data_IF_516930674825
#
_entry.id   IF_516930674825
#
_cell.length_a   1.000
_cell.length_b   1.000
_cell.length_c   1.000
_cell.angle_alpha   90.00
_cell.angle_beta   90.00
_cell.angle_gamma   90.00
#
_symmetry.space_group_name_H-M   'P 1'
#
loop_
_entity.id
_entity.type
_entity.pdbx_description
1 polymer ?
#
# COMPACT_ATOMS: atom_id res chain seq x y z
N UNK A 1 -0.22 -40.38 4.09
CA UNK A 1 -1.39 -39.71 3.02
C UNK A 1 -0.79 -38.62 2.21
N UNK A 2 -0.73 -38.94 0.98
CA UNK A 2 -0.12 -38.12 -0.04
C UNK A 2 -1.48 -36.64 -0.40
N UNK A 3 -0.81 -35.84 0.24
CA UNK A 3 -1.82 -34.28 -0.08
C UNK A 3 -1.81 -34.42 -1.58
N UNK A 4 -3.08 -34.36 -2.19
CA UNK A 4 -3.60 -33.82 -3.42
C UNK A 4 -2.94 -32.94 -4.13
N UNK A 5 -2.17 -32.39 -5.01
CA UNK A 5 -1.12 -31.68 -6.26
C UNK A 5 -2.27 -30.23 -6.02
N UNK A 6 -3.38 -30.37 -6.17
CA UNK A 6 -4.23 -29.44 -6.28
C UNK A 6 -4.02 -28.46 -5.27
N UNK A 7 -4.82 -29.01 -4.12
CA UNK A 7 -4.16 -28.28 -2.57
C UNK A 7 -3.35 -27.69 -2.41
N UNK A 8 -2.11 -28.52 -2.92
CA UNK A 8 -0.94 -27.73 -2.65
C UNK A 8 -0.57 -26.32 -3.51
N UNK A 9 -1.02 -26.26 -5.05
CA UNK A 9 -0.97 -24.87 -5.60
C UNK A 9 -2.08 -24.25 -5.27
N UNK A 10 -2.82 -24.28 -4.68
CA UNK A 10 -3.98 -23.75 -4.19
C UNK A 10 -3.25 -23.16 -2.55
N UNK A 11 -2.52 -23.79 -1.76
CA UNK A 11 -2.00 -23.08 -0.76
C UNK A 11 -0.74 -22.32 -1.11
N UNK A 12 -0.07 -22.80 -1.99
CA UNK A 12 1.38 -21.96 -2.99
C UNK A 12 0.49 -20.71 -3.35
N UNK A 13 -0.14 -20.59 -3.89
CA UNK A 13 -0.87 -19.63 -4.69
C UNK A 13 -1.28 -18.67 -3.61
N UNK A 14 -2.27 -18.84 -3.03
CA UNK A 14 -2.81 -18.18 -1.60
C UNK A 14 -1.57 -17.40 -0.37
N UNK A 15 -0.18 -17.79 -0.59
CA UNK A 15 0.61 -17.30 0.28
C UNK A 15 1.43 -16.12 -0.77
N UNK A 16 1.53 -16.66 -1.99
CA UNK A 16 1.99 -15.60 -3.02
C UNK A 16 1.05 -14.54 -2.93
N UNK A 17 -0.13 -14.98 -3.63
CA UNK A 17 -0.98 -13.26 -3.58
C UNK A 17 -1.10 -12.51 -2.27
N UNK A 18 -1.45 -13.41 -0.80
CA UNK A 18 -1.28 -12.91 0.33
C UNK A 18 -0.15 -11.84 0.59
N UNK A 19 1.28 -12.40 0.50
CA UNK A 19 2.02 -11.32 0.27
C UNK A 19 2.25 -9.98 -0.56
N UNK A 20 2.19 -10.37 -1.54
CA UNK A 20 2.27 -9.58 -3.23
C UNK A 20 1.13 -8.40 -2.47
N UNK A 21 0.02 -8.62 -2.19
CA UNK A 21 -1.00 -7.79 -1.55
C UNK A 21 -0.49 -6.72 -0.39
N UNK A 22 0.15 -7.67 1.05
CA UNK A 22 0.72 -6.97 1.75
C UNK A 22 1.92 -5.53 1.22
N UNK A 23 3.05 -6.49 0.46
CA UNK A 23 3.70 -5.48 -0.29
C UNK A 23 3.70 -4.58 -1.72
N UNK A 24 2.11 -4.56 -1.69
CA UNK A 24 2.27 -3.54 -2.94
C UNK A 24 2.34 -2.25 -2.95
N UNK A 25 1.71 -1.39 -1.45
CA UNK A 25 1.59 -0.21 -1.22
C UNK A 25 3.27 -0.15 -1.25
N UNK A 26 4.69 -0.79 -0.96
CA UNK A 26 5.92 -0.87 -0.65
C UNK A 26 6.34 -1.19 -2.06
N UNK A 27 6.15 -1.45 -2.62
CA UNK A 27 6.39 -1.06 -4.71
C UNK A 27 5.92 -0.18 -5.77
N UNK A 28 4.73 0.51 -4.56
CA UNK A 28 4.14 1.92 -5.53
C UNK A 28 5.44 2.87 -5.50
N UNK A 29 6.10 2.49 -4.56
CA UNK A 29 7.33 3.89 -4.34
C UNK A 29 8.17 4.26 -5.68
N UNK A 30 8.39 3.44 -6.50
CA UNK A 30 9.37 3.54 -7.42
C UNK A 30 8.75 3.45 -8.91
N UNK A 31 9.26 4.85 -9.76
CA UNK A 31 9.00 4.12 -11.14
C UNK A 31 9.68 3.34 -11.98
N UNK A 32 9.17 2.68 -13.00
CA UNK A 32 10.48 1.87 -13.45
C UNK A 32 11.03 2.94 -14.59
N UNK A 33 12.06 3.15 -14.62
CA UNK A 33 13.28 4.25 -15.30
C UNK A 33 12.72 3.96 -16.63
N UNK A 34 12.34 3.29 -17.31
CA UNK A 34 11.78 3.37 -18.87
C UNK A 34 10.10 3.95 -19.49
N UNK A 35 9.19 3.67 -18.45
CA UNK A 35 7.88 3.32 -17.89
C UNK A 35 7.36 4.34 -16.81
N UNK A 36 6.08 5.44 -16.85
CA UNK A 36 5.66 6.54 -15.84
C UNK A 36 4.70 5.40 -15.20
N UNK A 37 5.27 4.04 -14.75
CA UNK A 37 4.33 3.19 -14.42
C UNK A 37 5.05 2.63 -13.13
N UNK A 38 4.54 2.19 -11.73
CA UNK A 38 5.38 1.33 -10.58
C UNK A 38 5.24 0.24 -10.75
N UNK A 39 6.40 -0.15 -9.77
CA UNK A 39 6.51 -2.12 -9.88
C UNK A 39 4.72 -2.33 -9.22
N UNK A 40 4.43 -1.71 -8.73
CA UNK A 40 3.04 -2.06 -7.84
C UNK A 40 1.79 -2.03 -8.93
N UNK A 41 1.88 -0.98 -9.78
CA UNK A 41 1.43 -1.02 -11.11
C UNK A 41 0.78 -2.50 -12.02
N UNK A 42 2.38 -2.64 -12.50
CA UNK A 42 2.27 -3.62 -13.62
C UNK A 42 2.06 -4.88 -12.51
N UNK A 43 2.26 -5.39 -10.95
CA UNK A 43 1.67 -6.57 -10.81
C UNK A 43 -0.06 -6.39 -10.77
N UNK A 44 -0.06 -4.97 -10.71
CA UNK A 44 -1.75 -4.98 -10.31
C UNK A 44 -2.52 -5.56 -11.59
N UNK A 45 -1.86 -4.91 -12.28
CA UNK A 45 -2.51 -5.17 -14.16
C UNK A 45 -2.60 -6.50 -14.24
N UNK A 46 -0.94 -7.51 -13.88
CA UNK A 46 -1.00 -9.09 -13.96
C UNK A 46 -2.03 -9.79 -13.10
N UNK A 47 -2.43 -8.79 -11.83
CA UNK A 47 -3.39 -9.42 -10.71
C UNK A 47 -5.27 -9.41 -11.06
N UNK A 48 -5.50 -8.35 -12.14
CA UNK A 48 -6.01 -8.13 -12.38
C UNK A 48 -6.80 -8.78 -14.02
N UNK A 49 -5.21 -8.98 -14.44
CA UNK A 49 -5.65 -10.47 -16.16
C UNK A 49 -6.12 -11.50 -15.26
N UNK A 50 -5.09 -11.79 -14.53
CA UNK A 50 -5.45 -13.36 -13.59
C UNK A 50 -6.98 -13.08 -12.92
N UNK A 51 -7.42 -12.37 -12.02
CA UNK A 51 -8.51 -12.38 -12.06
C UNK A 51 -10.16 -12.65 -13.00
N UNK A 52 -9.33 -11.71 -14.10
CA UNK A 52 -10.70 -11.98 -15.05
C UNK A 52 -11.15 -13.88 -15.41
N UNK A 53 -9.81 -14.68 -15.47
CA UNK A 53 -10.01 -15.66 -15.74
C UNK A 53 -10.61 -16.67 -14.37
N UNK A 54 -10.52 -16.02 -13.62
CA UNK A 54 -11.47 -16.73 -12.07
C UNK A 54 -12.76 -16.24 -11.91
N UNK A 55 -13.72 -17.13 -12.68
CA UNK A 55 -14.79 -16.82 -12.94
C UNK A 55 -16.17 -16.70 -11.43
N UNK A 56 -15.75 -15.98 -10.43
CA UNK A 56 -16.21 -15.98 -9.27
C UNK A 56 -15.91 -14.29 -8.68
N UNK A 57 -16.36 -13.54 -9.32
CA UNK A 57 -16.71 -12.37 -8.98
C UNK A 57 -17.88 -12.02 -8.09
N UNK A 58 -17.46 -11.92 -6.65
CA UNK A 58 -18.70 -11.49 -5.71
C UNK A 58 -19.07 -10.04 -5.61
N UNK A 59 -19.38 -9.19 -6.27
CA UNK A 59 -19.37 -7.72 -5.71
C UNK A 59 -20.08 -7.56 -4.70
N UNK A 60 -20.42 -7.80 -4.33
CA UNK A 60 -21.74 -7.47 -3.02
C UNK A 60 -21.43 -7.15 -1.72
N UNK A 61 -20.58 -6.35 -1.44
CA UNK A 61 -20.46 -5.49 -0.18
C UNK A 61 -21.06 -4.31 0.00
N UNK A 62 -22.47 -4.16 0.36
CA UNK A 62 -22.95 -2.59 1.01
C UNK A 62 -22.15 -1.88 1.48
N UNK A 63 -21.25 -2.15 2.65
CA UNK A 63 -20.20 -1.22 3.51
C UNK A 63 -19.18 -0.84 2.72
N UNK A 64 -18.69 -2.05 1.02
CA UNK A 64 -17.94 -1.20 0.39
C UNK A 64 -18.03 -0.20 -0.36
N UNK A 65 -19.57 -0.18 -1.02
CA UNK A 65 -20.11 0.60 -1.96
C UNK A 65 -20.54 1.88 -1.15
N UNK A 66 -20.96 1.86 -0.11
CA UNK A 66 -21.02 3.14 0.93
C UNK A 66 -19.56 3.78 1.19
N UNK A 67 -18.37 3.27 1.69
CA UNK A 67 -17.32 3.90 1.39
C UNK A 67 -16.47 4.00 0.33
N UNK A 68 -16.52 3.44 -0.78
CA UNK A 68 -16.66 4.25 -2.33
C UNK A 68 -17.51 5.63 -2.52
N UNK A 69 -18.85 5.39 -2.38
CA UNK A 69 -19.55 6.81 -2.29
C UNK A 69 -18.90 8.35 -1.63
N UNK A 70 -18.76 7.56 0.10
CA UNK A 70 -18.07 8.63 1.03
C UNK A 70 -16.90 9.07 0.51
N UNK A 71 -15.96 8.30 0.30
CA UNK A 71 -14.27 8.78 -0.35
C UNK A 71 -14.70 9.41 -1.56
N UNK A 72 -15.58 8.80 -2.65
CA UNK A 72 -16.00 10.13 -3.79
C UNK A 72 -16.22 11.48 -3.33
N UNK A 73 -17.37 11.66 -2.32
CA UNK A 73 -18.25 12.85 -2.17
C UNK A 73 -16.93 13.67 -1.20
N UNK A 74 -16.27 13.12 -0.43
CA UNK A 74 -15.31 13.88 0.58
C UNK A 74 -13.83 14.11 -0.71
N UNK A 75 -13.57 13.87 -1.56
CA UNK A 75 -12.56 13.51 -2.65
C UNK A 75 -13.06 15.07 -3.06
N UNK A 76 -14.56 14.99 -3.53
CA UNK A 76 -15.07 16.07 -4.58
C UNK A 76 -14.70 17.08 -3.38
N UNK A 77 -15.47 17.45 -2.44
CA UNK A 77 -15.18 18.48 -1.42
C UNK A 77 -13.94 18.73 -1.19
N UNK A 78 -13.13 18.02 -0.97
CA UNK A 78 -11.36 18.62 -0.90
C UNK A 78 -11.12 19.06 -2.49
N UNK A 79 -11.41 18.95 -3.44
CA UNK A 79 -11.22 19.27 -4.84
C UNK A 79 -11.60 20.64 -4.52
N UNK A 80 -12.87 21.08 -4.78
CA UNK A 80 -13.42 22.36 -4.31
C UNK A 80 -12.93 23.02 -3.39
N UNK A 81 -12.35 22.96 -2.17
CA UNK A 81 -11.90 23.51 -0.99
C UNK A 81 -10.08 24.02 -1.52
N UNK A 82 -9.55 22.99 -2.53
CA UNK A 82 -8.31 23.62 -2.86
C UNK A 82 -8.10 24.11 -4.10
N UNK A 83 -7.09 25.36 -4.13
CA UNK A 83 -6.84 25.89 -5.33
C UNK A 83 -6.27 25.18 -6.42
N UNK A 84 -5.89 23.92 -6.11
CA UNK A 84 -4.93 22.99 -7.35
C UNK A 84 -5.99 21.87 -7.58
N UNK A 85 -6.85 21.61 -8.31
CA UNK A 85 -7.48 20.45 -8.87
C UNK A 85 -7.03 20.25 -10.00
N UNK A 86 -6.32 19.38 -10.62
CA UNK A 86 -6.29 18.46 -11.67
C UNK A 86 -6.94 17.13 -12.10
N UNK A 87 -7.97 17.67 -13.04
CA UNK A 87 -9.03 16.85 -12.95
C UNK A 87 -8.50 15.13 -13.79
N UNK A 88 -7.37 15.73 -14.37
CA UNK A 88 -6.91 13.99 -15.11
C UNK A 88 -6.31 13.28 -13.83
N UNK A 89 -5.49 13.98 -13.09
CA UNK A 89 -5.03 13.10 -11.61
C UNK A 89 -5.58 12.60 -10.96
N UNK A 90 -7.09 13.25 -10.44
CA UNK A 90 -8.16 12.88 -9.60
C UNK A 90 -8.58 11.46 -10.54
N UNK A 91 -9.06 11.36 -11.73
CA UNK A 91 -9.42 10.27 -12.55
C UNK A 91 -8.02 9.36 -12.81
N UNK A 92 -7.23 9.29 -12.48
CA UNK A 92 -6.12 8.51 -12.68
C UNK A 92 -5.99 7.68 -11.68
N UNK A 93 -6.29 8.59 -10.15
CA UNK A 93 -6.40 8.00 -8.69
C UNK A 93 -7.60 6.88 -8.82
N UNK A 94 -9.36 7.55 -9.14
CA UNK A 94 -9.83 6.75 -8.85
C UNK A 94 -9.80 5.63 -9.91
N UNK A 95 -9.44 5.41 -11.25
CA UNK A 95 -9.29 4.27 -11.84
C UNK A 95 -7.81 3.53 -11.12
N UNK A 96 -7.58 3.88 -10.57
CA UNK A 96 -6.45 3.57 -9.84
C UNK A 96 -6.99 2.24 -8.37
N UNK A 97 -8.08 3.44 -7.51
CA UNK A 97 -8.80 2.90 -6.60
C UNK A 97 -10.17 1.68 -6.96
N UNK A 98 -10.52 1.89 -8.19
CA UNK A 98 -11.20 1.25 -8.83
C UNK A 98 -10.45 -0.43 -9.36
N UNK A 99 -9.50 -0.02 -9.99
CA UNK A 99 -8.50 -1.83 -10.34
C UNK A 99 -8.09 -2.29 -9.52
N UNK A 100 -7.91 -1.73 -7.75
CA UNK A 100 -7.57 -2.21 -6.58
C UNK A 100 -8.23 -2.93 -5.87
N UNK A 101 -9.83 -2.04 -6.21
CA UNK A 101 -10.82 -2.70 -4.89
C UNK A 101 -11.71 -3.98 -6.19
N UNK A 102 -11.56 -4.30 -7.04
CA UNK A 102 -11.47 -5.03 -8.07
C UNK A 102 -10.96 -6.86 -7.92
N UNK A 103 -9.30 -6.20 -7.88
CA UNK A 103 -8.51 -6.92 -7.83
C UNK A 103 -8.59 -7.73 -6.42
N UNK A 104 -8.93 -7.13 -5.14
CA UNK A 104 -8.85 -7.55 -4.00
C UNK A 104 -10.45 -7.83 -3.80
N UNK A 105 -11.27 -7.92 -4.41
CA UNK A 105 -12.71 -8.17 -4.41
C UNK A 105 -13.00 -9.91 -4.91
N UNK A 106 -11.87 -10.16 -5.83
CA UNK A 106 -12.20 -11.09 -6.84
C UNK A 106 -11.29 -11.91 -6.62
N UNK A 107 -9.77 -11.74 -5.78
CA UNK A 107 -8.79 -12.81 -5.31
C UNK A 107 -8.90 -12.84 -4.09
N UNK A 108 -9.55 -12.14 -3.02
CA UNK A 108 -9.40 -12.36 -2.17
C UNK A 108 -9.93 -13.64 -1.13
N UNK A 109 -11.08 -13.69 -1.76
CA UNK A 109 -11.91 -14.75 -0.86
C UNK A 109 -11.60 -15.94 -1.22
N UNK A 110 -10.48 -16.37 -2.54
CA UNK A 110 -9.98 -17.54 -2.15
C UNK A 110 -8.48 -17.48 -2.41
N UNK A 111 -7.91 -16.29 -2.47
CA UNK A 111 -6.46 -16.35 -1.87
C UNK A 111 -6.20 -16.06 -1.17
N UNK A 112 -6.95 -14.94 -0.72
CA UNK A 112 -5.96 -14.71 0.92
C UNK A 112 -5.88 -15.42 1.91
N UNK A 113 -4.78 -15.33 2.74
CA UNK A 113 -4.59 -16.17 3.98
C UNK A 113 -4.45 -15.11 4.76
N UNK A 114 -5.18 -14.84 4.88
CA UNK A 114 -5.45 -14.19 6.55
C UNK A 114 -4.55 -14.15 7.72
N UNK A 115 -4.12 -15.34 7.95
CA UNK A 115 -3.28 -15.38 8.90
C UNK A 115 -1.88 -14.89 8.28
N UNK A 116 -1.31 -15.16 6.67
CA UNK A 116 -0.04 -14.75 6.21
C UNK A 116 -0.19 -13.77 6.75
N UNK A 117 -1.29 -12.17 5.77
CA UNK A 117 -1.61 -11.37 5.59
C UNK A 117 -1.03 -10.74 6.91
N UNK A 118 -1.76 -10.75 7.85
CA UNK A 118 -1.85 -10.41 9.46
C UNK A 118 -0.52 -10.48 9.83
N UNK A 119 0.20 -11.45 9.94
CA UNK A 119 1.40 -11.70 10.53
C UNK A 119 2.27 -11.00 9.55
N UNK A 120 2.69 -10.99 8.40
CA UNK A 120 3.37 -10.46 7.34
C UNK A 120 3.15 -8.36 7.89
N UNK A 121 1.64 -8.09 8.18
CA UNK A 121 1.64 -6.68 8.11
C UNK A 121 2.38 -6.14 9.79
N UNK A 122 1.94 -7.14 10.89
CA UNK A 122 2.41 -7.07 11.94
C UNK A 122 3.97 -6.85 11.93
N UNK A 123 4.84 -7.80 11.50
CA UNK A 123 6.18 -7.90 10.91
C UNK A 123 6.53 -6.77 10.66
N UNK A 124 6.08 -5.94 9.54
CA UNK A 124 6.50 -4.80 8.44
C UNK A 124 6.29 -3.68 9.66
N UNK A 125 4.87 -3.56 9.97
CA UNK A 125 4.88 -2.48 10.65
C UNK A 125 5.86 -2.45 12.12
N UNK A 126 5.82 -3.49 13.23
CA UNK A 126 7.01 -3.31 13.60
C UNK A 126 8.72 -3.03 13.60
N UNK A 127 8.98 -3.45 12.29
CA UNK A 127 10.07 -3.11 11.63
C UNK A 127 9.90 -1.54 10.91
N UNK A 128 9.10 -0.90 10.49
CA UNK A 128 8.68 0.23 10.06
C UNK A 128 8.92 1.37 11.36
N UNK A 129 8.29 0.88 12.77
CA UNK A 129 8.39 1.68 14.07
C UNK A 129 9.72 1.17 14.38
N UNK A 130 10.48 0.16 14.68
CA UNK A 130 11.87 0.42 14.71
C UNK A 130 12.48 1.15 13.92
N UNK A 131 12.69 1.03 12.64
CA UNK A 131 13.73 2.18 12.02
C UNK A 131 12.91 3.22 11.94
N UNK A 132 11.86 3.97 11.99
CA UNK A 132 11.76 5.46 12.98
C UNK A 132 12.00 6.03 13.97
N UNK A 133 12.26 5.24 14.70
CA UNK A 133 12.68 5.24 16.07
C UNK A 133 14.36 5.70 15.44
N UNK A 134 14.59 4.83 15.55
CA UNK A 134 16.40 5.07 14.91
C UNK A 134 16.52 6.02 14.00
N UNK A 135 15.69 6.35 13.11
CA UNK A 135 16.32 7.58 12.28
C UNK A 135 15.75 9.36 12.60
N UNK A 136 15.11 8.75 14.31
CA UNK A 136 14.95 10.36 15.12
C UNK A 136 16.13 9.89 15.79
N UNK A 137 16.85 8.35 16.39
CA UNK A 137 18.15 9.20 17.35
C UNK A 137 19.02 9.27 16.08
N UNK A 138 19.31 9.07 15.14
CA UNK A 138 20.46 9.07 14.29
C UNK A 138 19.90 10.91 14.02
N UNK A 139 19.04 11.49 13.77
CA UNK A 139 18.63 12.99 13.60
C UNK A 139 18.95 13.69 15.08
N UNK A 140 18.18 13.43 15.98
CA UNK A 140 18.48 14.19 16.89
C UNK A 140 19.76 14.09 18.07
N UNK A 141 20.28 12.69 17.56
CA UNK A 141 21.85 13.09 18.39
C UNK A 141 22.80 12.96 18.17
N UNK A 142 23.14 12.86 16.56
CA UNK A 142 23.99 12.77 15.75
C UNK A 142 23.95 13.91 14.90
N UNK A 143 22.62 14.39 14.49
CA UNK A 143 22.59 15.52 13.06
C UNK A 143 22.53 15.13 11.88
N UNK A 144 22.29 13.53 11.67
CA UNK A 144 22.69 12.44 10.93
C UNK A 144 21.36 12.01 9.96
N UNK A 145 20.60 12.62 8.94
CA UNK A 145 19.30 12.77 8.18
C UNK A 145 19.97 11.30 7.65
N UNK A 146 18.81 10.30 7.92
CA UNK A 146 18.70 8.74 7.09
C UNK A 146 17.81 8.76 6.20
N UNK A 147 17.60 8.56 5.32
CA UNK A 147 16.76 8.42 4.06
C UNK A 147 16.10 7.13 3.71
N UNK A 148 15.36 6.41 3.62
CA UNK A 148 15.35 4.94 2.70
C UNK A 148 14.54 5.10 1.67
N UNK A 149 15.00 5.90 0.71
CA UNK A 149 14.94 6.19 -0.92
C UNK A 149 16.22 5.67 -1.26
N UNK A 150 15.79 5.09 -2.20
CA UNK A 150 17.33 4.52 -3.33
C UNK A 150 17.73 6.05 -4.15
N UNK A 151 18.97 6.42 -3.43
CA UNK A 151 19.39 7.02 -4.93
C UNK A 151 19.63 6.68 -6.13
N UNK A 152 18.98 7.99 -6.86
CA UNK A 152 19.42 7.89 -8.60
C UNK A 152 18.13 6.79 -9.26
N UNK A 153 16.86 6.52 -8.33
CA UNK A 153 15.55 5.58 -8.96
C UNK A 153 14.85 6.74 -8.83
N UNK A 154 14.10 7.24 -9.98
CA UNK A 154 12.75 8.28 -10.28
C UNK A 154 11.60 7.40 -9.33
N UNK A 155 11.16 8.72 -8.23
CA UNK A 155 10.02 8.29 -7.59
C UNK A 155 8.91 8.51 -8.36
N UNK A 156 7.59 7.42 -8.02
CA UNK A 156 6.45 7.47 -8.45
C UNK A 156 5.92 8.41 -7.42
N UNK A 157 5.75 9.63 -7.39
CA UNK A 157 5.31 10.71 -7.01
C UNK A 157 5.37 11.82 -7.70
N UNK A 158 4.33 12.79 -6.86
CA UNK A 158 4.75 14.15 -7.43
C UNK A 158 6.03 15.09 -7.64
N UNK A 159 6.88 14.41 -6.30
CA UNK A 159 8.37 14.84 -6.72
C UNK A 159 8.79 13.75 -6.91
N UNK A 160 9.27 13.34 -8.42
CA UNK A 160 10.08 12.62 -9.10
C UNK A 160 11.47 12.71 -9.02
N UNK A 161 12.26 13.49 -8.97
CA UNK A 161 13.84 13.39 -8.44
C UNK A 161 14.26 13.48 -6.98
N UNK A 162 15.27 12.61 -6.55
CA UNK A 162 15.29 12.29 -5.15
C UNK A 162 15.83 13.62 -4.54
N UNK A 163 16.66 14.24 -5.15
CA UNK A 163 17.08 15.42 -4.55
C UNK A 163 15.92 16.92 -4.27
N UNK A 164 15.34 16.78 -5.37
CA UNK A 164 14.37 17.64 -5.19
C UNK A 164 13.42 17.19 -3.77
N UNK A 165 12.83 15.80 -3.55
CA UNK A 165 12.57 15.34 -2.35
C UNK A 165 13.33 16.04 -1.28
N UNK A 166 14.66 15.19 -1.41
CA UNK A 166 15.39 15.61 -0.50
C UNK A 166 15.10 17.24 0.48
N UNK A 167 16.04 18.11 -0.75
CA UNK A 167 15.45 19.96 -0.47
C UNK A 167 13.95 19.92 0.07
N UNK A 168 12.51 19.49 -0.34
CA UNK A 168 11.47 19.44 0.37
C UNK A 168 11.28 18.67 1.60
N UNK A 169 11.62 17.66 1.75
CA UNK A 169 12.17 17.27 3.39
C UNK A 169 12.60 18.17 4.07
N UNK A 170 13.77 19.05 3.44
CA UNK A 170 14.76 19.33 4.80
C UNK A 170 13.84 21.26 5.00
N UNK A 171 13.18 21.56 3.99
CA UNK A 171 12.64 22.53 4.39
C UNK A 171 11.37 22.97 5.19
N UNK A 172 10.77 21.73 5.21
CA UNK A 172 9.83 21.11 6.43
C UNK A 172 9.78 20.68 7.94
N UNK A 173 11.25 20.81 7.95
CA UNK A 173 12.11 20.47 9.32
C UNK A 173 12.85 18.99 9.81
N UNK A 174 13.11 18.95 8.07
CA UNK A 174 14.48 17.66 8.16
C UNK A 174 13.95 16.18 8.09
N UNK A 175 14.88 15.06 8.10
CA UNK A 175 14.31 14.15 8.45
C UNK A 175 13.30 14.00 9.96
N UNK A 176 12.90 14.45 10.43
CA UNK A 176 12.03 14.10 11.82
C UNK A 176 10.65 13.51 11.32
N UNK A 177 10.56 12.75 12.92
CA UNK A 177 8.97 11.75 12.63
C UNK A 177 8.00 11.74 11.88
N UNK A 178 8.38 11.47 10.56
CA UNK A 178 7.70 11.58 9.37
C UNK A 178 7.29 10.30 8.73
N UNK A 179 6.05 9.71 8.19
CA UNK A 179 6.03 8.56 7.56
C UNK A 179 6.51 8.89 6.20
N UNK A 180 6.75 10.34 5.92
CA UNK A 180 7.07 9.81 4.92
C UNK A 180 8.54 9.33 4.03
N UNK A 181 9.25 9.49 5.02
CA UNK A 181 10.58 9.06 5.21
C UNK A 181 10.27 7.74 4.79
N UNK A 182 9.47 6.55 4.51
CA UNK A 182 9.55 5.29 4.23
C UNK A 182 8.22 4.97 3.10
N UNK A 183 7.16 5.83 3.22
CA UNK A 183 6.01 5.78 2.31
C UNK A 183 6.10 7.13 1.81
N UNK A 184 6.62 7.51 0.48
CA UNK A 184 6.43 8.82 0.02
C UNK A 184 5.01 9.62 -0.10
N UNK A 185 3.95 8.48 0.13
CA UNK A 185 2.48 9.04 0.13
C UNK A 185 2.08 8.85 2.08
N UNK A 186 1.71 9.79 2.65
CA UNK A 186 1.19 9.39 3.74
C UNK A 186 -0.54 8.36 4.18
N UNK A 187 -0.25 8.35 2.47
CA UNK A 187 -1.95 7.46 2.32
C UNK A 187 -1.38 5.97 2.60
N UNK A 188 -0.38 5.94 2.19
CA UNK A 188 0.36 4.42 2.32
C UNK A 188 0.85 3.99 3.25
N UNK A 189 1.55 4.48 3.98
CA UNK A 189 1.58 4.79 6.22
C UNK A 189 0.07 4.24 6.75
N UNK A 190 -0.85 4.82 6.24
CA UNK A 190 -1.96 5.42 7.06
C UNK A 190 -2.47 3.73 6.92
N UNK A 191 -2.42 3.13 5.56
CA UNK A 191 -3.11 2.03 5.19
C UNK A 191 -2.05 0.83 6.15
N UNK A 192 -0.38 1.04 6.15
CA UNK A 192 -0.22 -0.12 7.13
C UNK A 192 -0.66 0.09 8.67
N UNK A 193 -0.54 1.47 8.95
CA UNK A 193 -0.87 2.06 10.46
C UNK A 193 -2.16 1.38 11.11
N UNK A 194 -3.34 1.72 10.32
CA UNK A 194 -5.11 1.21 10.11
C UNK A 194 -5.08 -0.37 10.65
N UNK A 195 -4.06 -0.97 9.31
CA UNK A 195 -4.63 -2.10 9.71
C UNK A 195 -3.57 -2.89 10.29
N UNK A 196 -2.66 -2.36 10.74
CA UNK A 196 -1.83 -2.95 12.07
C UNK A 196 -2.38 -2.81 12.90
N UNK A 197 -2.95 -1.78 12.94
CA UNK A 197 -3.89 -1.51 14.44
C UNK A 197 -4.82 -2.26 15.00
N UNK A 198 -5.76 -2.39 13.64
CA UNK A 198 -7.13 -3.34 13.77
C UNK A 198 -6.46 -4.68 13.77
N UNK A 199 -5.45 -5.64 13.02
CA UNK A 199 -4.45 -6.97 13.32
C UNK A 199 -4.23 -6.88 14.61
N UNK A 200 -3.99 -5.72 15.24
CA UNK A 200 -3.03 -6.17 16.84
C UNK A 200 -4.36 -6.21 17.83
N UNK A 201 -4.97 -5.06 17.51
CA UNK A 201 -6.72 -5.12 18.30
C UNK A 201 -7.60 -5.99 19.03
N UNK A 202 -7.83 -6.60 17.63
CA UNK A 202 -9.02 -7.57 17.07
C UNK A 202 -8.72 -8.48 16.44
N UNK A 203 -8.04 -8.85 15.70
CA UNK A 203 -7.66 -10.28 15.13
C UNK A 203 -6.95 -11.54 16.08
N UNK A 204 -6.22 -10.96 17.02
CA UNK A 204 -5.88 -12.19 18.13
C UNK A 204 -6.70 -12.34 18.66
N UNK A 205 -8.56 -11.94 18.86
CA UNK A 205 -9.36 -12.21 19.70
C UNK A 205 -10.15 -13.43 18.70
N UNK A 206 -10.42 -13.38 17.19
CA UNK A 206 -11.06 -14.29 16.28
C UNK A 206 -10.50 -15.74 16.78
N UNK A 207 -8.55 -15.80 17.03
CA UNK A 207 -8.29 -16.90 17.12
C UNK A 207 -8.54 -17.38 18.34
N UNK A 208 -9.16 -17.32 19.19
CA UNK A 208 -9.42 -18.16 20.71
C UNK A 208 -11.02 -18.18 20.89
N UNK A 209 -11.96 -18.39 19.67
CA UNK A 209 -13.23 -19.02 19.31
C UNK A 209 -13.16 -19.83 18.17
#
# INVERSE_FOLDING_TARGET
MAIDPLLRENARMSKIISCILVFLPLLDIYEIPILPISISEIILIFLVLYSLFLRNIILSNYAYIFFLIYAFTTSLIIANLNNYFYIDEWIFKWGRIILYSYCFLSLAPQYLNLNIFVITIKRLSVFFAIIQILQSFLWYILDIPLYFIVPGIKLHYVISDYNEYIQHLMEWGGATWRPSNFFLEPALFSFYAVVALISFLFLQKIKRT
#
